data_IF_840624310760
#
_entry.id   IF_840624310760
#
_cell.length_a   1.000
_cell.length_b   1.000
_cell.length_c   1.000
_cell.angle_alpha   90.00
_cell.angle_beta   90.00
_cell.angle_gamma   90.00
#
_symmetry.space_group_name_H-M   'P 1'
#
loop_
_entity.id
_entity.type
_entity.pdbx_description
1 polymer ?
#
# COMPACT_ATOMS: atom_id res chain seq x y z
N UNK A 1 -18.44 -1.62 -6.87
CA UNK A 1 -16.91 -1.77 -6.26
C UNK A 1 -16.10 -3.11 -6.80
N UNK A 2 -14.44 -3.17 -7.26
CA UNK A 2 -13.66 -3.64 -8.07
C UNK A 2 -14.03 -4.80 -7.11
N UNK A 3 -14.00 -5.94 -7.17
CA UNK A 3 -13.77 -7.61 -6.75
C UNK A 3 -12.23 -7.49 -5.51
N UNK A 4 -11.74 -7.12 -5.87
CA UNK A 4 -9.92 -7.06 -5.21
C UNK A 4 -10.01 -6.24 -4.31
N UNK A 5 -11.06 -4.96 -4.72
CA UNK A 5 -10.96 -4.34 -3.21
C UNK A 5 -12.00 -4.98 -2.11
N UNK A 6 -12.78 -5.51 -3.12
CA UNK A 6 -13.42 -6.53 -1.35
C UNK A 6 -12.86 -7.94 -0.74
N UNK A 7 -11.74 -8.46 -1.46
CA UNK A 7 -10.89 -9.60 -1.53
C UNK A 7 -9.78 -9.36 -0.83
N UNK A 8 -9.67 -8.24 -0.21
CA UNK A 8 -8.10 -8.04 0.82
C UNK A 8 -8.21 -8.70 1.87
N UNK A 9 -7.33 -9.26 2.51
CA UNK A 9 -7.13 -9.64 3.78
C UNK A 9 -6.85 -8.83 5.04
N UNK A 10 -6.42 -7.58 4.74
CA UNK A 10 -6.24 -6.73 6.21
C UNK A 10 -7.72 -5.40 6.21
N UNK A 11 -7.94 -5.46 7.30
CA UNK A 11 -8.69 -4.03 7.59
C UNK A 11 -7.79 -2.71 6.93
N UNK A 12 -9.20 -1.89 6.79
CA UNK A 12 -8.26 -0.39 6.37
C UNK A 12 -7.83 0.07 7.75
N UNK A 13 -6.53 0.39 8.47
CA UNK A 13 -6.13 1.01 8.83
C UNK A 13 -6.45 2.60 9.78
N UNK A 14 -6.08 3.35 8.18
CA UNK A 14 -6.49 4.46 8.21
C UNK A 14 -6.88 5.21 7.19
N UNK A 15 -7.45 6.31 7.10
CA UNK A 15 -8.06 6.85 5.95
C UNK A 15 -7.69 8.89 6.10
N UNK A 16 -6.61 8.96 5.07
CA UNK A 16 -6.24 10.61 4.88
C UNK A 16 -6.62 11.49 3.50
N UNK A 17 -6.56 12.27 3.46
CA UNK A 17 -7.17 13.63 2.03
C UNK A 17 -5.79 14.10 1.59
N UNK A 18 -5.77 14.25 0.80
CA UNK A 18 -4.97 14.91 -0.32
C UNK A 18 -5.10 16.37 0.17
N UNK A 19 -4.23 17.46 0.79
CA UNK A 19 -4.22 18.69 1.47
C UNK A 19 -4.27 19.82 -0.32
N UNK A 20 -3.82 18.83 -1.19
CA UNK A 20 -3.77 19.58 -2.63
C UNK A 20 -5.15 19.52 -3.51
N UNK A 21 -5.98 18.56 -2.98
CA UNK A 21 -7.18 18.09 -3.71
C UNK A 21 -7.85 17.06 -3.29
N UNK A 22 -9.04 17.78 -2.74
CA UNK A 22 -10.10 17.17 -1.90
C UNK A 22 -10.73 16.00 -2.37
N UNK A 23 -10.29 16.09 -3.84
CA UNK A 23 -11.58 14.62 -4.72
C UNK A 23 -10.17 13.49 -4.48
N UNK A 24 -9.08 13.45 -3.85
CA UNK A 24 -8.26 12.49 -3.33
C UNK A 24 -8.44 12.13 -2.02
N UNK A 25 -8.69 10.40 -2.18
CA UNK A 25 -8.62 10.21 -0.59
C UNK A 25 -7.57 8.95 -1.12
N UNK A 26 -6.68 9.02 0.43
CA UNK A 26 -5.98 8.05 0.59
C UNK A 26 -6.44 7.27 1.60
N UNK A 27 -5.60 6.09 1.63
CA UNK A 27 -6.33 4.69 2.31
C UNK A 27 -5.30 3.76 2.94
N UNK A 28 -5.13 3.59 3.91
CA UNK A 28 -3.82 2.32 3.84
C UNK A 28 -4.37 1.12 5.08
N UNK A 29 -3.71 -0.22 4.16
CA UNK A 29 -3.43 -1.54 5.44
C UNK A 29 -2.43 -1.80 6.48
N UNK A 30 -1.87 -2.48 6.28
CA UNK A 30 -0.77 -2.95 6.45
C UNK A 30 -0.24 -3.33 5.71
N UNK A 31 -0.52 -3.55 4.44
CA UNK A 31 0.98 -3.58 3.27
C UNK A 31 0.62 -2.65 1.98
N UNK A 32 -0.68 -1.68 1.71
CA UNK A 32 -0.76 -1.47 1.05
C UNK A 32 -1.48 0.31 0.48
N UNK A 33 -1.29 1.01 0.06
CA UNK A 33 -1.77 2.50 0.07
C UNK A 33 -2.71 2.13 -1.01
N UNK A 34 -4.33 2.60 -1.21
CA UNK A 34 -5.15 2.61 -1.93
C UNK A 34 -5.13 4.28 -1.88
N UNK A 35 -5.20 4.70 -3.20
CA UNK A 35 -5.57 6.38 -3.34
C UNK A 35 -6.83 5.93 -4.58
N UNK A 36 -7.93 6.77 -4.04
CA UNK A 36 -9.38 6.93 -4.62
C UNK A 36 -9.37 8.55 -5.12
N UNK A 37 -9.53 8.55 -6.48
CA UNK A 37 -9.74 9.96 -7.13
C UNK A 37 -11.21 9.94 -7.65
N UNK A 38 -11.95 10.80 -6.59
CA UNK A 38 -13.78 11.07 -6.77
C UNK A 38 -13.65 11.46 -8.55
N UNK A 39 -12.83 11.80 -8.95
CA UNK A 39 -13.46 12.73 -10.08
C UNK A 39 -13.52 11.41 -11.54
N UNK A 40 -12.73 10.37 -11.37
CA UNK A 40 -13.20 9.01 -12.25
C UNK A 40 -13.73 8.32 -12.03
N UNK A 41 -14.26 7.50 -13.50
CA UNK A 41 -14.64 6.75 -12.98
C UNK A 41 -14.88 4.99 -12.23
N UNK A 42 -15.54 4.80 -11.54
CA UNK A 42 -15.14 3.40 -10.52
C UNK A 42 -15.15 2.80 -12.02
N UNK A 43 -13.47 1.59 -11.35
CA UNK A 43 -13.36 0.51 -12.65
C UNK A 43 -14.53 -0.47 -12.61
N UNK A 44 -14.81 -1.19 -13.44
CA UNK A 44 -15.98 -2.33 -13.86
C UNK A 44 -15.22 -3.60 -12.80
N UNK A 45 -16.34 -3.90 -12.06
CA UNK A 45 -15.72 -5.22 -11.20
C UNK A 45 -15.18 -6.11 -11.28
N UNK A 46 -15.15 -6.78 -12.67
CA UNK A 46 -13.99 -7.86 -13.24
C UNK A 46 -12.64 -6.88 -13.25
N UNK A 47 -12.74 -5.47 -13.64
CA UNK A 47 -11.18 -4.95 -13.95
C UNK A 47 -10.38 -5.42 -12.47
N UNK A 48 -8.71 -5.24 -13.39
CA UNK A 48 -7.50 -5.32 -12.22
C UNK A 48 -7.70 -3.81 -12.03
N UNK A 49 -7.41 -3.44 -10.59
CA UNK A 49 -6.57 -2.16 -9.77
C UNK A 49 -5.50 -2.22 -10.45
N UNK A 50 -5.01 -0.93 -11.23
CA UNK A 50 -3.94 -0.85 -11.71
C UNK A 50 -2.82 -0.27 -10.02
N UNK A 51 -1.30 -1.47 -10.52
CA UNK A 51 -0.25 -0.53 -9.36
C UNK A 51 0.63 0.21 -9.80
N UNK A 52 0.64 1.28 -8.71
CA UNK A 52 0.93 2.71 -9.34
C UNK A 52 3.16 1.87 -8.07
N UNK A 53 3.50 1.53 -9.76
CA UNK A 53 4.97 1.76 -9.26
C UNK A 53 6.02 2.52 -8.83
N UNK A 54 6.00 2.72 -8.01
CA UNK A 54 7.37 3.83 -7.11
C UNK A 54 8.55 3.60 -7.86
N UNK A 55 8.98 5.16 -8.79
CA UNK A 55 10.12 5.06 -9.32
C UNK A 55 11.78 5.02 -8.77
N UNK A 56 11.49 4.54 -7.48
CA UNK A 56 12.99 4.28 -6.71
C UNK A 56 12.92 3.34 -5.89
N UNK A 57 14.26 2.86 -5.92
CA UNK A 57 14.78 1.37 -5.44
C UNK A 57 14.26 0.45 -6.07
N UNK A 58 14.68 -0.28 -6.89
CA UNK A 58 14.65 -1.47 -7.76
C UNK A 58 15.51 -2.29 -6.77
N UNK A 59 15.16 -3.23 -5.82
CA UNK A 59 16.24 -4.26 -5.81
C UNK A 59 14.67 -5.25 -5.80
N UNK A 60 15.28 -6.68 -6.44
CA UNK A 60 14.32 -7.52 -6.84
C UNK A 60 13.11 -8.04 -7.88
N UNK A 61 13.73 -8.57 -9.09
CA UNK A 61 12.70 -9.00 -9.60
C UNK A 61 11.82 -9.47 -9.64
N UNK A 62 10.74 -8.75 -10.20
CA UNK A 62 9.51 -9.83 -10.91
C UNK A 62 9.47 -9.16 -12.56
N UNK A 63 10.08 -9.59 -13.73
CA UNK A 63 9.80 -9.57 -14.93
C UNK A 63 8.71 -9.98 -15.82
N UNK A 64 7.48 -9.59 -15.22
CA UNK A 64 6.21 -10.41 -16.05
C UNK A 64 4.93 -9.81 -15.65
N UNK A 65 4.88 -7.92 -15.98
CA UNK A 65 3.47 -7.89 -16.52
C UNK A 65 3.83 -6.53 -17.65
N UNK A 66 3.53 -6.69 -18.12
CA UNK A 66 3.92 -6.46 -19.31
C UNK A 66 3.00 -5.05 -19.69
N UNK A 67 4.06 -3.92 -20.41
CA UNK A 67 3.14 -2.73 -21.30
C UNK A 67 1.86 -1.30 -20.49
N UNK A 68 2.14 -1.36 -19.39
CA UNK A 68 1.11 0.18 -19.63
C UNK A 68 2.06 1.23 -19.79
N UNK A 69 2.19 2.06 -20.10
CA UNK A 69 2.93 3.26 -20.49
C UNK A 69 3.26 4.33 -19.40
N UNK A 70 4.28 4.84 -18.98
CA UNK A 70 4.63 5.12 -17.91
C UNK A 70 4.41 6.81 -17.71
N UNK A 71 3.49 7.26 -19.01
CA UNK A 71 3.07 8.30 -18.98
C UNK A 71 1.55 8.58 -19.20
N UNK A 72 0.71 9.17 -17.61
CA UNK A 72 -0.42 10.01 -18.45
C UNK A 72 -1.31 9.23 -17.06
N UNK A 73 -2.34 10.53 -16.82
CA UNK A 73 -2.70 10.38 -15.55
C UNK A 73 -3.60 9.00 -15.30
N UNK A 74 -3.52 8.37 -13.91
CA UNK A 74 -4.28 7.26 -14.16
C UNK A 74 -5.58 6.96 -14.96
N UNK A 75 -6.19 6.30 -15.54
CA UNK A 75 -7.39 6.33 -15.75
C UNK A 75 -8.58 6.14 -15.32
N UNK A 76 -8.59 5.25 -14.01
CA UNK A 76 -9.50 4.89 -13.23
C UNK A 76 -9.26 5.34 -11.43
N UNK A 77 -10.27 5.32 -10.87
CA UNK A 77 -10.80 6.06 -9.86
C UNK A 77 -9.57 4.98 -8.24
N UNK A 78 -9.22 4.41 -8.40
CA UNK A 78 -8.44 3.44 -7.62
C UNK A 78 -6.93 3.16 -8.09
N UNK A 79 -6.03 2.98 -7.30
CA UNK A 79 -4.73 2.82 -7.31
C UNK A 79 -4.41 1.98 -6.50
N UNK A 80 -3.59 1.29 -6.27
CA UNK A 80 -2.77 0.36 -5.07
C UNK A 80 -1.58 0.78 -4.97
N UNK A 81 -0.81 0.82 -4.26
CA UNK A 81 0.74 1.11 -3.76
C UNK A 81 1.05 -0.11 -2.97
N UNK A 82 1.72 -1.29 -3.22
CA UNK A 82 2.16 -2.55 -2.59
C UNK A 82 3.63 -2.41 -2.63
N UNK A 83 4.36 -1.17 -1.87
CA UNK A 83 6.04 -1.85 -1.88
C UNK A 83 6.00 -1.83 -0.21
N UNK A 84 5.01 -1.99 0.87
CA UNK A 84 5.16 -2.16 2.33
C UNK A 84 5.10 -3.39 2.38
N UNK A 85 5.89 -3.74 3.71
CA UNK A 85 6.08 -4.95 4.17
C UNK A 85 4.79 -5.28 5.56
N UNK A 86 5.32 -3.68 6.49
CA UNK A 86 4.64 -3.43 7.81
C UNK A 86 4.32 -1.90 7.77
N UNK A 87 3.22 -1.40 7.38
CA UNK A 87 3.11 -0.21 7.10
C UNK A 87 2.16 0.30 8.55
N UNK A 88 2.32 0.89 9.21
CA UNK A 88 1.64 1.07 10.46
C UNK A 88 1.18 2.90 10.57
N UNK A 89 1.62 3.51 9.66
CA UNK A 89 1.09 4.81 9.66
C UNK A 89 1.12 5.70 8.48
N UNK A 90 0.43 6.20 8.06
CA UNK A 90 0.54 7.58 7.01
C UNK A 90 -0.76 8.53 7.34
N UNK A 91 0.36 9.83 6.75
CA UNK A 91 -0.62 10.99 7.48
C UNK A 91 0.54 12.14 6.90
N UNK A 92 0.03 13.35 6.26
CA UNK A 92 0.65 14.36 6.07
C UNK A 92 1.11 15.14 7.07
N UNK A 93 3.00 15.68 7.12
CA UNK A 93 2.86 15.97 7.91
C UNK A 93 2.70 17.94 7.46
N UNK A 94 3.04 18.97 8.04
CA UNK A 94 2.74 20.34 7.56
C UNK A 94 3.38 20.33 6.52
N UNK A 95 2.50 21.35 5.51
CA UNK A 95 3.41 21.40 4.45
C UNK A 95 2.49 20.54 3.14
N UNK A 96 3.05 20.19 2.32
CA UNK A 96 3.14 19.00 1.25
C UNK A 96 3.62 17.52 1.68
N UNK A 97 3.99 16.84 2.55
CA UNK A 97 5.18 16.01 2.84
C UNK A 97 4.12 14.90 3.47
N UNK A 98 3.88 13.98 2.39
CA UNK A 98 3.27 12.87 3.34
C UNK A 98 4.26 11.47 3.50
N UNK A 99 4.09 11.14 4.69
CA UNK A 99 5.03 9.92 5.83
C UNK A 99 4.40 9.13 5.75
N UNK A 100 5.29 7.96 5.11
CA UNK A 100 4.83 6.51 5.70
C UNK A 100 5.84 6.23 6.40
N UNK A 101 5.23 5.26 7.55
CA UNK A 101 6.28 4.57 8.84
C UNK A 101 6.30 3.27 8.74
N UNK A 102 7.27 2.58 8.60
CA UNK A 102 6.90 1.23 8.87
C UNK A 102 8.10 0.66 9.81
N UNK A 103 7.35 -0.49 10.28
CA UNK A 103 8.29 -1.11 11.57
C UNK A 103 9.15 -2.45 10.59
N UNK A 104 9.94 -3.37 10.95
CA UNK A 104 10.36 -4.49 11.22
C UNK A 104 10.38 -4.87 12.26
N UNK A 105 9.35 -6.62 12.22
CA UNK A 105 9.07 -7.28 13.11
C UNK A 105 10.10 -8.04 13.90
N UNK A 106 11.49 -7.98 13.21
CA UNK A 106 12.94 -8.28 13.69
C UNK A 106 13.17 -7.05 14.51
N UNK A 107 13.20 -6.01 14.40
CA UNK A 107 13.64 -4.81 15.18
C UNK A 107 12.85 -4.56 16.25
N UNK A 108 11.22 -5.12 15.81
CA UNK A 108 11.01 -4.86 17.34
C UNK A 108 10.86 -6.27 18.20
N UNK A 109 11.01 -7.11 17.82
CA UNK A 109 11.39 -8.61 18.58
C UNK A 109 12.61 -8.48 19.64
N UNK A 110 13.76 -7.68 18.93
CA UNK A 110 14.74 -7.24 19.82
C UNK A 110 14.42 -6.67 21.20
N UNK A 111 13.40 -5.77 21.06
CA UNK A 111 13.21 -5.13 22.02
C UNK A 111 11.68 -5.51 23.26
N UNK A 112 11.64 -6.63 22.73
CA UNK A 112 10.55 -7.11 23.61
C UNK A 112 11.41 -8.69 24.69
N UNK A 113 10.89 -8.55 25.62
CA UNK A 113 11.22 -9.87 26.90
C UNK A 113 11.86 -10.74 25.93
N UNK A 114 12.93 -11.67 26.64
CA UNK A 114 13.29 -13.08 25.73
C UNK A 114 12.44 -13.88 26.18
N UNK A 115 11.74 -14.45 24.34
CA UNK A 115 11.08 -15.35 24.36
C UNK A 115 11.02 -16.69 24.85
N UNK A 116 10.23 -17.82 25.08
CA UNK A 116 10.21 -19.09 25.42
C UNK A 116 10.76 -20.00 23.62
N UNK A 117 11.84 -20.43 23.43
CA UNK A 117 12.24 -21.00 22.55
C UNK A 117 12.06 -22.53 22.37
N UNK A 118 11.15 -23.13 21.52
CA UNK A 118 10.68 -24.52 21.27
C UNK A 118 11.54 -24.75 20.09
N UNK A 119 12.46 -25.89 20.29
CA UNK A 119 13.45 -27.07 19.02
C UNK A 119 11.71 -27.37 18.62
N UNK A 120 11.90 -26.63 17.10
CA UNK A 120 10.57 -27.42 16.27
C UNK A 120 11.27 -29.01 15.40
N UNK A 121 12.50 -28.87 15.76
CA UNK A 121 13.27 -30.18 14.78
C UNK A 121 14.23 -30.67 15.86
N UNK A 122 13.88 -32.37 15.78
CA UNK A 122 15.43 -32.91 16.59
C UNK A 122 15.30 -33.41 17.93
N UNK A 123 15.39 -33.62 18.83
CA UNK A 123 15.41 -33.81 20.24
C UNK A 123 16.55 -32.77 20.66
#
# INVERSE_FOLDING_TARGET
>A
MPTQWSSRCFPVNNVTFDPRNDNIIILHDDTTICVIDKDKDLPLAESKIPRLESSGMSDGVDSSNQGYPRTSSPQHAFHFIKKYKHLVHLEWLVGEELVAVEVSPASLAEKLPPSLKQKKYGM
#
